data_IF_278283081332
#
_entry.id   IF_278283081332
#
_cell.length_a   1.000
_cell.length_b   1.000
_cell.length_c   1.000
_cell.angle_alpha   90.00
_cell.angle_beta   90.00
_cell.angle_gamma   90.00
#
_symmetry.space_group_name_H-M   'P 1'
#
loop_
_entity.id
_entity.type
_entity.pdbx_description
1 polymer ?
#
# COMPACT_ATOMS: atom_id res chain seq x y z
N UNK A 1 -5.58 9.95 -0.24
CA UNK A 1 -6.06 9.92 1.14
C UNK A 1 -5.13 8.90 1.54
N UNK A 2 -4.20 9.01 1.41
CA UNK A 2 -2.80 8.14 1.62
C UNK A 2 -1.84 8.16 2.46
N UNK A 3 -1.15 7.30 3.00
CA UNK A 3 -0.08 7.40 4.05
C UNK A 3 0.96 6.33 3.71
N UNK A 4 2.69 6.52 4.05
CA UNK A 4 3.52 5.93 4.06
C UNK A 4 3.37 5.29 5.83
N UNK A 5 3.96 4.35 6.45
CA UNK A 5 3.41 4.20 7.67
C UNK A 5 5.07 3.28 8.54
N UNK A 6 5.51 3.57 9.52
CA UNK A 6 6.28 2.78 10.19
C UNK A 6 5.70 1.55 10.80
N UNK A 7 6.88 0.43 11.09
CA UNK A 7 6.43 -0.68 11.41
C UNK A 7 5.87 -1.23 12.02
N UNK A 8 5.56 -0.57 13.39
CA UNK A 8 4.01 -1.14 13.70
C UNK A 8 2.85 -0.90 12.67
N UNK A 9 2.88 -0.14 11.62
CA UNK A 9 1.60 0.56 10.71
C UNK A 9 1.75 -0.09 9.44
N UNK A 10 2.78 -0.50 9.03
CA UNK A 10 2.91 -0.80 7.37
C UNK A 10 3.22 -2.65 7.83
N UNK A 11 4.03 -3.32 8.74
CA UNK A 11 4.41 -4.98 9.48
C UNK A 11 4.62 -5.59 8.42
N UNK A 12 5.52 -4.81 7.41
CA UNK A 12 7.17 -5.67 6.39
C UNK A 12 5.53 -5.72 5.32
N UNK A 13 4.47 -4.88 5.30
CA UNK A 13 3.88 -5.36 4.03
C UNK A 13 2.03 -5.68 4.16
N UNK A 14 2.10 -6.22 5.47
CA UNK A 14 0.84 -7.04 6.33
C UNK A 14 -0.05 -6.07 6.65
N UNK A 15 0.25 -4.61 6.88
CA UNK A 15 -0.26 -3.38 6.67
C UNK A 15 -0.99 -3.00 5.72
N UNK A 16 -0.48 -3.21 4.91
CA UNK A 16 -0.81 -2.22 3.38
C UNK A 16 -2.57 -2.64 3.34
N UNK A 17 -2.95 -1.33 2.89
CA UNK A 17 -4.33 -1.49 2.93
C UNK A 17 -5.33 -1.44 4.42
N UNK A 18 -4.90 -1.06 5.01
CA UNK A 18 -5.08 -0.70 6.45
C UNK A 18 -5.54 0.65 6.34
N UNK A 19 -7.18 1.02 7.51
CA UNK A 19 -7.29 2.47 6.77
C UNK A 19 -7.29 3.06 9.16
N UNK A 20 -6.91 4.11 8.81
CA UNK A 20 -6.83 4.56 10.15
C UNK A 20 -7.45 6.13 9.88
N UNK A 21 -8.04 6.44 10.98
CA UNK A 21 -8.43 7.56 11.45
C UNK A 21 -7.57 8.25 12.28
N UNK A 22 -7.06 9.70 11.39
CA UNK A 22 -5.66 10.70 11.83
C UNK A 22 -6.97 11.98 12.41
N UNK A 23 -6.63 12.65 13.24
CA UNK A 23 -6.84 14.02 13.64
C UNK A 23 -5.83 15.11 14.17
N UNK A 24 -5.67 16.27 14.13
CA UNK A 24 -4.51 16.95 14.13
C UNK A 24 -5.58 18.06 14.93
N UNK A 25 -4.95 18.51 16.73
CA UNK A 25 -5.64 19.43 17.72
C UNK A 25 -4.85 20.45 18.18
N UNK A 26 -3.28 20.54 17.71
CA UNK A 26 -2.42 21.58 18.84
C UNK A 26 -1.59 22.01 17.75
N UNK A 27 -2.32 22.18 16.31
CA UNK A 27 -1.85 23.64 15.70
C UNK A 27 -2.95 24.63 15.05
N UNK A 28 -2.93 25.78 15.42
CA UNK A 28 -3.82 26.66 14.63
C UNK A 28 -4.65 26.61 13.37
N UNK A 29 -4.15 25.90 12.81
CA UNK A 29 -4.94 25.69 11.43
C UNK A 29 -5.82 24.26 11.38
N UNK A 30 -5.53 23.44 12.53
CA UNK A 30 -6.26 22.11 13.03
C UNK A 30 -7.70 22.16 12.71
N UNK A 31 -8.43 21.31 12.29
CA UNK A 31 -10.28 21.12 12.41
C UNK A 31 -10.76 20.65 12.99
N UNK A 32 -9.86 19.88 13.69
CA UNK A 32 -10.17 18.81 15.37
C UNK A 32 -10.95 17.74 14.31
N UNK A 33 -11.41 17.42 13.06
CA UNK A 33 -12.18 16.37 12.83
C UNK A 33 -11.38 15.20 12.18
N UNK A 34 -11.78 14.17 12.36
CA UNK A 34 -10.78 13.01 11.84
C UNK A 34 -10.98 12.93 10.21
N UNK A 35 -9.86 12.45 9.61
CA UNK A 35 -10.15 12.26 7.99
C UNK A 35 -9.41 10.45 8.21
N UNK A 36 -9.94 10.01 7.19
CA UNK A 36 -9.61 8.73 6.89
C UNK A 36 -8.12 8.57 6.07
N UNK A 37 -7.01 7.81 6.42
CA UNK A 37 -6.26 7.50 5.41
C UNK A 37 -5.84 6.17 5.64
N UNK A 38 -5.60 5.69 4.02
CA UNK A 38 -4.70 4.25 3.88
C UNK A 38 -3.91 3.99 3.82
N UNK A 39 -2.88 2.72 4.60
CA UNK A 39 -1.29 2.85 4.69
C UNK A 39 -1.23 2.16 3.14
N UNK A 40 -0.65 2.29 2.32
CA UNK A 40 -0.20 2.19 0.70
C UNK A 40 1.59 1.99 0.53
N UNK A 41 1.80 2.67 1.50
CA UNK A 41 3.72 2.45 1.68
C UNK A 41 4.18 2.32 2.85
N UNK A 42 5.91 2.35 2.57
CA UNK A 42 6.30 2.31 4.08
C UNK A 42 7.46 3.53 4.49
N UNK A 43 7.13 3.69 5.74
CA UNK A 43 8.47 4.98 6.32
C UNK A 43 9.34 4.53 7.47
N UNK A 44 10.36 3.83 7.54
CA UNK A 44 10.88 2.84 8.38
C UNK A 44 11.75 3.88 9.23
N UNK A 45 11.04 5.30 8.75
CA UNK A 45 12.59 6.11 9.70
C UNK A 45 12.30 6.42 11.21
N UNK A 46 13.52 6.42 12.01
CA UNK A 46 13.10 6.32 13.31
C UNK A 46 12.51 7.41 14.21
N UNK A 47 11.32 8.67 13.89
CA UNK A 47 11.21 9.56 14.38
C UNK A 47 10.02 9.36 15.45
N UNK A 48 9.58 7.97 15.20
CA UNK A 48 9.11 8.22 17.00
C UNK A 48 8.08 6.89 16.80
N UNK A 49 7.66 6.69 18.04
CA UNK A 49 6.85 5.21 18.18
C UNK A 49 5.99 5.20 16.98
N UNK A 50 5.12 5.68 16.45
CA UNK A 50 4.00 5.68 15.75
C UNK A 50 4.58 6.86 14.24
N UNK A 51 4.78 6.70 13.28
CA UNK A 51 4.99 7.96 12.24
C UNK A 51 4.03 7.52 11.02
N UNK A 52 3.51 8.76 10.59
CA UNK A 52 2.48 8.45 9.61
C UNK A 52 3.34 9.65 8.27
N UNK A 53 3.71 8.95 7.47
CA UNK A 53 4.28 10.08 6.30
C UNK A 53 2.96 10.56 5.36
N UNK A 54 1.99 11.19 5.40
CA UNK A 54 1.11 11.84 4.98
C UNK A 54 1.58 12.45 3.15
N UNK A 55 0.62 11.88 2.43
CA UNK A 55 0.12 12.80 1.78
C UNK A 55 -0.21 14.00 1.54
N UNK A 56 0.20 15.17 1.10
CA UNK A 56 0.19 16.20 1.19
C UNK A 56 -1.26 16.72 1.39
N UNK A 57 -2.24 15.80 0.54
CA UNK A 57 -3.68 15.82 0.59
C UNK A 57 -4.29 15.00 2.32
N UNK A 58 -3.64 14.48 2.22
CA UNK A 58 -4.19 13.50 3.66
C UNK A 58 -3.74 14.35 4.60
N UNK A 59 -2.37 15.27 5.03
CA UNK A 59 -1.78 15.94 5.69
C UNK A 59 -2.89 17.58 5.57
N UNK A 60 -2.98 18.24 4.50
CA UNK A 60 -3.96 19.68 4.20
C UNK A 60 -5.06 19.13 4.97
N UNK A 61 -5.90 17.96 4.60
CA UNK A 61 -7.28 17.36 5.35
C UNK A 61 -7.69 18.03 6.12
N UNK A 62 -6.53 17.84 7.08
CA UNK A 62 -6.98 17.99 8.49
C UNK A 62 -7.07 19.28 9.25
N UNK A 63 -7.08 20.08 8.35
CA UNK A 63 -7.20 21.75 8.08
C UNK A 63 -8.44 21.86 8.28
N UNK A 64 -8.42 23.07 9.42
CA UNK A 64 -9.67 24.09 9.15
C UNK A 64 -9.87 24.54 7.48
N UNK A 65 -11.24 24.68 6.89
CA UNK A 65 -11.73 25.49 5.14
C UNK A 65 -10.31 26.24 4.71
N UNK A 66 -9.94 26.17 4.00
CA UNK A 66 -8.68 27.25 3.46
C UNK A 66 -7.60 27.35 4.80
N UNK A 67 -7.06 26.86 5.40
CA UNK A 67 -6.26 26.32 5.98
C UNK A 67 -5.11 25.04 5.99
N UNK A 68 -5.33 24.38 4.65
CA UNK A 68 -4.61 23.27 3.92
C UNK A 68 -3.50 23.04 4.30
N UNK A 69 -2.87 24.78 3.07
CA UNK A 69 -1.39 25.14 3.39
C UNK A 69 -0.61 25.65 4.44
N UNK A 70 -1.39 25.89 5.44
CA UNK A 70 -0.79 26.54 6.39
C UNK A 70 -0.43 25.35 7.50
N UNK A 71 -1.18 24.25 7.35
CA UNK A 71 -1.05 23.17 8.00
C UNK A 71 0.28 22.50 7.45
N UNK A 72 0.29 22.14 6.06
CA UNK A 72 1.26 21.48 5.20
C UNK A 72 2.65 22.30 5.70
N UNK A 73 3.04 23.37 5.99
CA UNK A 73 4.17 24.46 6.07
C UNK A 73 4.39 24.02 7.33
N UNK A 74 4.00 23.50 8.11
CA UNK A 74 4.24 22.81 9.87
C UNK A 74 5.18 22.14 9.46
N UNK A 75 5.19 21.08 8.39
CA UNK A 75 5.96 19.92 8.27
C UNK A 75 5.94 18.65 9.03
N UNK A 76 5.82 19.28 10.39
CA UNK A 76 5.56 18.11 11.36
C UNK A 76 4.78 18.42 12.40
N UNK A 77 4.09 17.70 12.89
CA UNK A 77 2.40 17.67 13.60
C UNK A 77 2.53 16.65 14.74
N UNK A 78 2.31 16.71 15.75
CA UNK A 78 1.36 15.28 16.46
C UNK A 78 0.26 15.26 15.87
N UNK A 79 0.05 14.09 15.68
CA UNK A 79 -1.30 13.55 15.71
C UNK A 79 -2.12 12.95 16.41
N UNK A 80 -3.62 12.60 16.76
CA UNK A 80 -4.08 11.16 17.49
C UNK A 80 -4.59 10.58 15.97
N UNK A 81 -4.51 8.96 16.47
CA UNK A 81 -4.84 8.29 14.91
C UNK A 81 -5.77 6.83 16.03
N UNK A 82 -6.70 6.63 15.15
CA UNK A 82 -7.11 5.28 15.65
C UNK A 82 -7.18 4.07 14.41
N UNK A 83 -6.89 2.74 14.23
CA UNK A 83 -7.66 2.04 13.70
C UNK A 83 -9.13 2.09 12.92
N UNK A 84 -9.60 2.08 11.96
CA UNK A 84 -10.87 1.50 11.34
C UNK A 84 -10.95 1.07 10.23
N UNK A 85 -12.09 0.25 9.96
CA UNK A 85 -13.19 -0.50 8.85
C UNK A 85 -12.32 0.35 7.86
N UNK A 86 -11.93 -0.01 7.06
CA UNK A 86 -11.85 0.46 5.12
C UNK A 86 -13.50 0.40 4.58
N UNK A 87 -13.33 1.09 3.93
CA UNK A 87 -14.68 1.37 2.83
C UNK A 87 -14.51 1.71 1.88
N UNK A 88 -15.22 1.30 0.56
CA UNK A 88 -14.75 1.49 -0.61
C UNK A 88 -15.92 1.23 -1.82
N UNK A 89 -16.83 2.66 -1.36
CA UNK A 89 -18.35 2.27 -2.22
C UNK A 89 -17.97 2.62 -3.56
N UNK A 90 -18.40 0.92 -4.32
CA UNK A 90 -18.95 0.82 -5.69
C UNK A 90 -17.53 0.03 -6.06
N UNK A 91 -16.76 -0.14 -4.87
CA UNK A 91 -15.51 -1.38 -5.62
C UNK A 91 -16.27 -2.34 -4.46
N UNK A 92 -15.38 -3.67 -5.34
CA UNK A 92 -15.04 -4.99 -4.71
C UNK A 92 -13.84 -5.26 -4.54
N UNK A 93 -13.34 -6.58 -3.95
CA UNK A 93 -12.08 -6.84 -4.23
C UNK A 93 -11.24 -7.05 -5.47
N UNK A 94 -10.41 -6.01 -6.11
CA UNK A 94 -9.76 -6.90 -7.52
C UNK A 94 -8.17 -7.31 -7.22
N UNK A 95 -8.44 -7.92 -8.20
CA UNK A 95 -7.33 -8.68 -8.27
C UNK A 95 -6.17 -8.14 -9.37
N UNK A 96 -4.99 -7.14 -9.50
CA UNK A 96 -3.95 -6.78 -9.94
C UNK A 96 -2.62 -7.68 -10.60
N UNK A 97 -2.66 -8.05 -11.97
CA UNK A 97 -1.61 -9.26 -12.01
C UNK A 97 -0.70 -8.30 -12.76
N UNK A 98 0.54 -8.62 -11.78
CA UNK A 98 1.76 -7.44 -11.78
C UNK A 98 2.23 -8.11 -13.19
N UNK A 99 3.11 -6.89 -13.32
CA UNK A 99 3.42 -6.80 -14.52
C UNK A 99 4.41 -7.83 -15.25
N UNK A 100 5.49 -8.68 -14.24
CA UNK A 100 6.24 -9.72 -14.21
C UNK A 100 5.57 -10.38 -14.46
N UNK A 101 4.33 -10.63 -14.20
CA UNK A 101 4.06 -12.51 -14.37
C UNK A 101 3.91 -13.01 -15.85
N UNK A 102 4.43 -14.41 -15.70
CA UNK A 102 4.18 -15.20 -16.85
C UNK A 102 3.40 -16.77 -16.50
N UNK A 103 3.55 -17.25 -17.59
CA UNK A 103 3.12 -18.83 -17.49
C UNK A 103 3.42 -19.30 -16.27
N UNK A 104 4.42 -19.25 -15.62
CA UNK A 104 5.21 -19.73 -14.66
C UNK A 104 5.47 -18.69 -13.31
N UNK A 105 5.12 -18.05 -13.68
CA UNK A 105 5.37 -17.14 -12.39
C UNK A 105 3.77 -16.26 -12.18
N UNK A 106 3.06 -16.17 -11.26
CA UNK A 106 2.03 -15.30 -10.77
C UNK A 106 2.42 -14.09 -9.86
N UNK A 107 2.06 -13.26 -9.57
CA UNK A 107 2.39 -12.14 -8.72
C UNK A 107 0.59 -11.46 -8.78
N UNK A 108 0.02 -11.25 -8.05
CA UNK A 108 -1.30 -10.64 -7.54
C UNK A 108 -1.31 -9.57 -6.78
N UNK A 109 -1.67 -8.42 -6.95
CA UNK A 109 -1.86 -7.46 -5.62
C UNK A 109 -3.34 -7.00 -5.73
N UNK A 110 -3.54 -7.70 -4.36
CA UNK A 110 -5.07 -7.63 -3.97
C UNK A 110 -5.15 -6.19 -3.78
N UNK A 111 -6.40 -5.36 -3.58
CA UNK A 111 -6.73 -4.22 -3.90
C UNK A 111 -8.07 -3.94 -2.89
N UNK A 112 -8.65 -2.89 -2.78
CA UNK A 112 -10.10 -2.38 -2.55
C UNK A 112 -10.76 -3.66 -1.52
N UNK A 113 -9.86 -4.28 -0.52
CA UNK A 113 -10.44 -4.71 0.65
C UNK A 113 -11.16 -4.12 1.40
N UNK A 114 -12.45 -3.79 1.88
CA UNK A 114 -12.94 -3.45 3.04
C UNK A 114 -12.63 -4.00 4.70
N UNK A 115 -13.77 -3.84 5.29
CA UNK A 115 -13.17 -4.43 6.95
C UNK A 115 -11.82 -3.77 7.35
N UNK A 116 -11.10 -5.31 7.55
CA UNK A 116 -9.79 -4.57 8.23
C UNK A 116 -8.37 -3.66 7.40
N UNK A 117 -8.94 -4.14 6.01
CA UNK A 117 -8.17 -3.62 4.79
C UNK A 117 -6.99 -3.96 4.34
N UNK A 118 -6.66 -5.31 5.19
CA UNK A 118 -5.05 -5.63 4.82
C UNK A 118 -5.83 -7.41 4.79
N UNK A 119 -4.35 -8.15 4.01
CA UNK A 119 -4.74 -9.29 3.97
C UNK A 119 -3.54 -9.84 4.23
N UNK A 120 -3.45 -11.27 5.05
CA UNK A 120 -2.67 -12.02 5.68
C UNK A 120 -2.59 -12.97 5.31
N UNK A 121 -2.95 -13.53 4.12
CA UNK A 121 -2.96 -15.31 3.30
C UNK A 121 -3.90 -15.19 2.42
N UNK A 122 -2.90 -15.12 1.13
CA UNK A 122 -3.91 -15.70 -0.32
C UNK A 122 -3.72 -17.18 -0.54
N UNK A 123 -4.41 -17.97 -1.01
CA UNK A 123 -4.39 -19.32 -1.81
C UNK A 123 -5.03 -19.26 -3.32
N UNK A 124 -4.62 -20.03 -3.87
CA UNK A 124 -4.85 -20.17 -5.07
C UNK A 124 -5.61 -21.89 -5.41
N UNK A 125 -6.37 -21.69 -6.59
CA UNK A 125 -6.51 -22.99 -6.82
C UNK A 125 -6.28 -23.19 -8.43
N UNK A 126 -5.74 -23.30 -9.00
CA UNK A 126 -5.71 -23.87 -10.61
C UNK A 126 -7.16 -24.73 -11.01
N UNK A 127 -7.24 -24.51 -12.26
CA UNK A 127 -8.17 -25.36 -12.92
C UNK A 127 -8.50 -26.83 -13.05
N UNK A 128 -9.14 -27.35 -12.77
CA UNK A 128 -9.56 -28.68 -12.37
C UNK A 128 -8.75 -29.36 -11.76
N UNK A 129 -7.89 -28.90 -9.88
CA UNK A 129 -6.96 -29.57 -9.71
C UNK A 129 -8.01 -29.94 -8.42
N UNK A 130 -9.34 -29.26 -7.64
CA UNK A 130 -9.53 -29.15 -6.44
C UNK A 130 -9.05 -29.14 -5.48
N UNK A 131 -8.14 -28.47 -5.29
CA UNK A 131 -7.20 -27.89 -3.62
C UNK A 131 -6.58 -26.67 -3.96
N UNK A 132 -6.43 -25.87 -2.74
CA UNK A 132 -5.94 -24.34 -2.05
C UNK A 132 -4.35 -24.74 -2.05
N UNK A 133 -3.54 -24.38 -2.96
CA UNK A 133 -2.06 -23.65 -3.20
C UNK A 133 -1.67 -22.38 -2.25
N UNK A 134 -1.05 -22.41 -1.03
CA UNK A 134 -0.74 -21.30 -0.34
C UNK A 134 -0.09 -20.14 -1.19
N UNK A 135 -0.05 -19.04 -1.92
CA UNK A 135 0.96 -18.14 -2.60
C UNK A 135 1.82 -17.68 -1.15
N UNK A 136 3.17 -17.41 -1.80
CA UNK A 136 4.11 -16.64 -0.97
C UNK A 136 3.72 -15.14 -1.24
N UNK A 137 3.65 -14.50 0.18
CA UNK A 137 4.03 -13.01 0.27
C UNK A 137 5.21 -12.44 -0.66
N UNK A 138 5.58 -11.51 -1.36
CA UNK A 138 6.59 -10.87 -1.72
C UNK A 138 6.85 -9.63 -0.75
N UNK A 139 6.14 -8.49 -1.22
CA UNK A 139 5.98 -7.01 -0.54
C UNK A 139 5.07 -6.77 -0.71
N UNK A 140 4.29 -5.70 0.23
CA UNK A 140 2.83 -5.34 -0.11
C UNK A 140 1.87 -6.46 0.22
N UNK A 141 0.86 -5.74 -0.66
CA UNK A 141 0.01 -6.38 -0.91
C UNK A 141 0.08 -7.18 -1.82
N UNK A 142 1.71 -7.69 -2.30
CA UNK A 142 1.77 -8.87 -3.56
C UNK A 142 1.86 -10.18 -3.42
N UNK A 143 0.74 -10.77 -3.73
CA UNK A 143 1.16 -12.38 -3.37
C UNK A 143 1.30 -13.44 -4.21
N UNK A 144 2.64 -14.46 -4.49
CA UNK A 144 3.28 -14.47 -5.68
C UNK A 144 3.58 -15.92 -5.90
N UNK A 145 3.20 -16.73 -6.68
CA UNK A 145 2.91 -18.20 -7.23
C UNK A 145 4.09 -18.53 -8.04
N UNK A 146 5.62 -19.17 -7.76
CA UNK A 146 6.49 -19.63 -8.56
C UNK A 146 6.06 -21.52 -8.69
N UNK A 147 6.18 -21.39 -9.86
CA UNK A 147 5.93 -22.91 -10.61
C UNK A 147 6.97 -23.84 -11.60
N UNK A 148 7.55 -24.34 -11.43
CA UNK A 148 7.98 -25.24 -12.37
C UNK A 148 7.72 -25.68 -13.46
N UNK A 149 5.93 -26.20 -13.50
CA UNK A 149 5.27 -26.10 -14.84
C UNK A 149 4.00 -24.61 -15.29
N UNK A 150 3.57 -24.82 -16.26
CA UNK A 150 2.49 -23.78 -16.91
C UNK A 150 1.44 -23.89 -15.83
N UNK A 151 1.14 -22.65 -15.17
CA UNK A 151 0.17 -22.70 -14.27
C UNK A 151 -1.19 -22.56 -15.02
N UNK A 152 -2.23 -23.28 -14.47
CA UNK A 152 -3.50 -23.71 -15.30
C UNK A 152 -4.77 -22.51 -15.30
N UNK A 153 -4.78 -21.56 -15.58
CA UNK A 153 -6.57 -20.91 -15.52
C UNK A 153 -7.85 -21.52 -15.68
N UNK A 154 -8.54 -21.09 -15.48
CA UNK A 154 -8.79 -19.51 -14.71
C UNK A 154 -8.42 -19.99 -12.95
N UNK A 155 -8.01 -19.10 -12.31
CA UNK A 155 -7.43 -18.99 -11.35
C UNK A 155 -9.00 -18.82 -10.07
N UNK A 156 -8.85 -19.75 -8.63
CA UNK A 156 -10.21 -18.75 -7.98
C UNK A 156 -8.64 -18.28 -7.00
N UNK A 157 -9.17 -17.41 -6.62
CA UNK A 157 -8.19 -16.82 -5.13
C UNK A 157 -8.96 -16.83 -4.09
N UNK A 158 -8.44 -17.26 -2.85
CA UNK A 158 -9.46 -17.19 -1.56
C UNK A 158 -8.28 -16.60 -0.64
N UNK A 159 -8.21 -15.22 0.41
CA UNK A 159 -7.82 -14.35 0.85
C UNK A 159 -8.75 -14.48 2.09
N UNK A 160 -7.58 -14.18 2.91
CA UNK A 160 -8.02 -14.03 4.54
C UNK A 160 -7.16 -12.53 5.13
N UNK A 161 -8.31 -12.39 5.85
CA UNK A 161 -7.48 -11.18 6.76
C UNK A 161 -7.34 -10.84 7.86
N UNK A 162 -6.76 -9.85 8.81
CA UNK A 162 -6.07 -10.32 9.81
C UNK A 162 -6.83 -10.96 10.89
N UNK A 163 -8.05 -10.35 10.68
CA UNK A 163 -9.20 -10.83 11.75
C UNK A 163 -9.77 -12.17 11.39
N UNK A 164 -9.23 -12.90 10.33
CA UNK A 164 -8.95 -14.79 9.97
C UNK A 164 -10.30 -15.13 9.37
N UNK A 165 -11.25 -13.81 8.92
CA UNK A 165 -12.29 -14.06 7.62
C UNK A 165 -11.70 -14.19 6.60
N UNK A 166 -12.55 -15.07 5.54
CA UNK A 166 -12.13 -15.81 4.59
C UNK A 166 -13.28 -15.17 3.48
N UNK A 167 -12.72 -15.12 2.59
CA UNK A 167 -13.17 -14.85 1.07
C UNK A 167 -12.61 -15.39 0.19
N UNK A 168 -13.62 -16.09 -0.81
CA UNK A 168 -13.14 -16.71 -2.02
C UNK A 168 -13.50 -16.28 -3.35
N UNK A 169 -12.96 -15.88 -4.33
CA UNK A 169 -13.17 -15.42 -5.77
C UNK A 169 -13.22 -16.34 -6.74
N UNK A 170 -14.23 -17.00 -7.35
CA UNK A 170 -14.53 -18.20 -7.53
C UNK A 170 -13.44 -18.19 -9.63
N UNK A 171 -12.98 -18.75 -10.04
CA UNK A 171 -12.16 -18.33 -11.28
C UNK A 171 -11.95 -16.86 -11.56
N UNK A 172 -11.73 -16.20 -11.19
CA UNK A 172 -12.02 -14.54 -11.04
C UNK A 172 -10.78 -14.05 -11.72
N UNK A 173 -9.54 -15.10 -12.03
CA UNK A 173 -8.65 -14.90 -12.95
C UNK A 173 -8.82 -15.43 -14.32
N UNK A 174 -9.44 -15.23 -15.11
CA UNK A 174 -9.40 -16.08 -16.56
C UNK A 174 -8.38 -17.08 -16.92
N UNK A 175 -8.40 -17.72 -17.90
CA UNK A 175 -7.27 -18.92 -18.58
C UNK A 175 -6.56 -17.77 -19.41
N UNK A 176 -7.15 -17.20 -19.96
CA UNK A 176 -6.69 -15.76 -21.38
C UNK A 176 -6.15 -14.77 -20.69
N UNK A 177 -6.08 -14.71 -19.32
CA UNK A 177 -5.48 -14.17 -18.52
C UNK A 177 -4.35 -13.19 -18.54
N UNK A 178 -3.57 -11.62 -18.40
CA UNK A 178 -2.25 -11.10 -19.05
C UNK A 178 -1.90 -10.15 -17.89
N UNK A 179 -0.58 -9.76 -18.04
CA UNK A 179 0.38 -9.31 -17.38
C UNK A 179 -0.21 -8.04 -17.26
N UNK A 180 -0.18 -7.19 -15.71
CA UNK A 180 -0.73 -5.77 -15.94
C UNK A 180 -2.14 -5.13 -16.03
N UNK A 181 -2.74 -6.29 -15.73
CA UNK A 181 -4.33 -6.57 -15.89
C UNK A 181 -4.86 -6.47 -14.72
N UNK A 182 -6.21 -5.92 -14.66
CA UNK A 182 -7.24 -5.61 -13.04
C UNK A 182 -8.45 -6.65 -13.60
N UNK A 183 -8.56 -7.35 -12.38
CA UNK A 183 -9.44 -8.63 -12.38
C UNK A 183 -10.62 -8.18 -11.44
N UNK A 184 -11.62 -7.62 -11.39
CA UNK A 184 -12.80 -7.28 -10.29
C UNK A 184 -13.29 -8.57 -9.81
N UNK A 185 -13.17 -8.74 -8.47
CA UNK A 185 -14.35 -9.77 -8.09
C UNK A 185 -15.69 -9.88 -8.02
N UNK A 186 -16.53 -10.28 -7.59
CA UNK A 186 -17.90 -10.26 -6.74
C UNK A 186 -17.90 -10.53 -5.20
N UNK A 187 -17.08 -10.20 -4.51
CA UNK A 187 -16.76 -10.51 -3.02
C UNK A 187 -16.39 -9.60 -2.64
N UNK A 188 -16.61 -9.06 -1.08
CA UNK A 188 -16.06 -8.33 -0.16
C UNK A 188 -16.50 -8.63 1.37
N UNK A 189 -15.28 -7.83 2.05
CA UNK A 189 -15.60 -8.29 3.35
C UNK A 189 -16.74 -6.89 3.88
N UNK A 190 -17.59 -7.31 5.07
CA UNK A 190 -17.87 -6.59 5.75
C UNK A 190 -17.19 -5.86 6.49
N UNK A 191 -17.93 -4.34 6.20
CA UNK A 191 -17.18 -3.42 7.34
C UNK A 191 -17.56 -2.75 8.71
N UNK A 192 -18.37 -3.97 9.12
CA UNK A 192 -18.91 -3.62 10.20
C UNK A 192 -18.11 -3.99 11.46
N UNK A 193 -18.11 -2.84 12.32
CA UNK A 193 -16.77 -2.66 13.50
C UNK A 193 -16.91 -3.49 14.39
N UNK A 194 -15.77 -4.91 13.87
CA UNK A 194 -14.78 -5.32 14.55
C UNK A 194 -14.14 -4.58 15.34
N UNK A 195 -14.76 -4.58 17.00
CA UNK A 195 -13.56 -4.42 17.73
C UNK A 195 -12.77 -5.11 18.79
N UNK A 196 -11.77 -5.97 17.55
CA UNK A 196 -10.75 -6.56 17.90
C UNK A 196 -9.36 -6.18 17.41
N UNK A 197 -8.78 -5.59 18.59
CA UNK A 197 -7.52 -4.70 18.59
C UNK A 197 -7.36 -3.38 17.97
N UNK A 198 -7.85 -2.32 17.96
CA UNK A 198 -7.88 -1.13 17.50
C UNK A 198 -6.83 -0.28 18.25
N UNK A 199 -5.91 -0.29 17.13
CA UNK A 199 -4.74 0.76 17.44
C UNK A 199 -5.34 1.99 17.57
N UNK A 200 -4.92 2.55 19.11
CA UNK A 200 -5.33 3.89 19.66
C UNK A 200 -3.99 4.41 19.76
N UNK A 201 -3.59 5.30 19.41
CA UNK A 201 -2.41 6.54 20.05
C UNK A 201 -2.20 7.81 19.23
N UNK A 202 -0.82 8.01 20.04
CA UNK A 202 -0.87 9.56 19.37
C UNK A 202 0.44 9.17 18.24
N UNK A 203 0.58 9.70 17.35
CA UNK A 203 1.67 9.81 16.67
C UNK A 203 2.24 10.87 15.65
N UNK A 204 3.60 10.95 15.22
CA UNK A 204 3.77 12.29 14.28
C UNK A 204 3.37 12.13 13.01
N UNK A 205 2.50 13.09 12.25
CA UNK A 205 2.49 13.42 11.05
C UNK A 205 3.48 14.08 10.61
N UNK A 206 4.04 13.44 9.61
CA UNK A 206 4.94 14.14 8.59
C UNK A 206 4.85 14.59 6.99
N UNK A 207 5.08 15.47 6.59
CA UNK A 207 4.85 15.65 4.87
C UNK A 207 6.34 16.13 4.76
N UNK A 208 7.04 15.08 3.98
CA UNK A 208 7.94 15.00 2.96
C UNK A 208 7.48 15.56 1.66
N UNK A 209 7.67 16.96 1.29
CA UNK A 209 7.36 18.15 0.48
C UNK A 209 8.48 17.74 -0.77
N UNK A 210 8.66 16.19 -0.62
CA UNK A 210 10.16 15.98 -1.77
C UNK A 210 9.96 14.74 -3.45
N UNK A 211 9.10 14.47 -2.84
CA UNK A 211 8.96 13.48 -4.55
C UNK A 211 9.40 14.43 -5.53
N UNK A 212 9.50 15.48 -5.72
CA UNK A 212 9.56 16.35 -6.94
C UNK A 212 11.05 17.05 -6.83
N UNK A 213 11.73 16.63 -5.29
CA UNK A 213 13.02 17.25 -5.42
C UNK A 213 14.03 16.04 -5.56
N UNK A 214 13.83 15.24 -4.85
CA UNK A 214 15.22 13.74 -4.78
C UNK A 214 15.07 13.39 -6.05
N UNK A 215 13.83 13.10 -7.05
CA UNK A 215 14.02 12.45 -8.22
C UNK A 215 15.05 13.87 -8.92
N UNK A 216 15.20 14.91 -9.16
CA UNK A 216 16.04 15.83 -10.02
C UNK A 216 17.83 15.28 -9.48
N UNK A 217 17.90 15.68 -8.08
CA UNK A 217 18.80 15.79 -7.33
C UNK A 217 19.55 13.64 -7.59
N UNK A 218 18.71 12.95 -7.88
CA UNK A 218 19.55 11.59 -8.11
C UNK A 218 19.78 11.24 -9.65
N UNK A 219 18.47 11.98 -10.42
CA UNK A 219 19.25 12.16 -11.86
C UNK A 219 20.48 12.63 -12.00
N UNK A 220 20.78 14.08 -12.25
CA UNK A 220 21.97 14.86 -11.87
C UNK A 220 22.78 14.09 -11.23
N UNK A 221 23.14 13.28 -10.23
CA UNK A 221 23.91 12.70 -9.31
C UNK A 221 24.55 11.51 -10.12
N UNK A 222 23.18 10.79 -10.68
CA UNK A 222 23.58 9.44 -11.81
C UNK A 222 24.17 9.84 -12.85
N UNK A 223 23.60 10.80 -13.33
CA UNK A 223 23.98 11.84 -14.36
C UNK A 223 25.62 11.86 -14.64
N UNK A 224 25.87 12.57 -13.74
CA UNK A 224 27.28 12.80 -13.28
C UNK A 224 28.20 11.85 -13.27
N UNK A 225 27.81 10.92 -12.06
CA UNK A 225 28.79 9.84 -12.16
C UNK A 225 28.80 8.67 -13.42
N UNK A 226 27.83 8.83 -14.07
CA UNK A 226 27.86 8.11 -15.88
C UNK A 226 28.32 8.77 -16.59
N UNK A 227 28.71 9.94 -16.54
CA UNK A 227 29.92 10.79 -17.49
C UNK A 227 31.28 10.68 -17.50
N UNK A 228 31.32 11.06 -15.84
CA UNK A 228 32.71 10.95 -14.84
C UNK A 228 33.46 9.14 -15.50
N UNK A 229 32.44 7.92 -15.77
CA UNK A 229 32.68 6.81 -15.82
C UNK A 229 33.29 6.49 -16.75
N UNK A 230 32.19 7.36 -17.97
CA UNK A 230 32.79 7.54 -19.74
C UNK A 230 33.87 7.66 -19.77
N UNK A 231 33.97 9.25 -19.06
CA UNK A 231 35.57 10.22 -19.60
C UNK A 231 36.73 8.88 -19.38
N UNK A 232 36.64 8.04 -17.84
CA UNK A 232 37.43 6.98 -17.42
C UNK A 232 37.94 6.24 -18.11
N UNK A 233 36.46 5.62 -18.66
CA UNK A 233 36.64 4.66 -19.64
C UNK A 233 37.13 5.14 -21.36
N UNK A 234 37.70 6.39 -21.73
CA UNK A 234 37.71 6.73 -22.70
C UNK A 234 39.46 7.30 -23.07
N UNK A 235 39.31 7.39 -21.69
CA UNK A 235 41.29 7.93 -21.85
C UNK A 235 41.34 9.37 -21.55
N UNK A 236 40.19 9.80 -21.71
CA UNK A 236 40.14 11.45 -21.99
C UNK A 236 40.17 12.17 -20.53
N UNK A 237 41.25 12.96 -20.41
CA UNK A 237 41.56 14.27 -19.72
C UNK A 237 40.92 15.52 -19.63
N UNK A 238 39.86 15.09 -18.43
CA UNK A 238 39.05 16.22 -18.39
C UNK A 238 40.12 17.85 -17.59
N UNK A 239 39.65 18.82 -18.66
CA UNK A 239 40.15 19.81 -17.82
C UNK A 239 39.88 20.28 -16.51
#
# INVERSE_FOLDING_TARGET
>A
MTSCGNQPLFKDGKGCGSCYQIRCVNHPACSGNPETVMITDMNYYPVAKYHFDLSGTAFGGMAQPGRDNELRHAGIIDIQFRRVPCIYPGQTVTFHIEHGSNPNYLAVLVEFEDGDGDVVQVDIMEANSGWWMPMRESWGSIWRMDSKRRLQGPFSLRITNESGETLVAYQVIPANWAPNSYYRSNIQYEAFGSAAGQATGSAVGLVISSAARLHTLITRIIGLICLVLLYHLQGIEVP
#
